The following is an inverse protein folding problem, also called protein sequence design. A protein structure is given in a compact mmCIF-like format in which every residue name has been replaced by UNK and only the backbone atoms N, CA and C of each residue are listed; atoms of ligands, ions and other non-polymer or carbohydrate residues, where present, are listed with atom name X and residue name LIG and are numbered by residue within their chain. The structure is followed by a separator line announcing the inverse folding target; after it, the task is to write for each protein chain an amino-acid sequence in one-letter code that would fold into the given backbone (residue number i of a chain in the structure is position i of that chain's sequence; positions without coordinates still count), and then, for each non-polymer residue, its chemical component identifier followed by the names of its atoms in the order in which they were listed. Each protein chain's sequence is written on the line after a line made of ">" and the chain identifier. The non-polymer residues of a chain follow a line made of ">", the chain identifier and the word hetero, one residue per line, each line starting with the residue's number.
data_IF_078819012526
#
_entry.id   IF_078819012526
#
_cell.length_a   1.000
_cell.length_b   1.000
_cell.length_c   1.000
_cell.angle_alpha   90.00
_cell.angle_beta   90.00
_cell.angle_gamma   90.00
#
_symmetry.space_group_name_H-M   'P 1'
#
loop_
_entity.id
_entity.type
_entity.pdbx_description
1 polymer ?
#
# COMPACT_ATOMS: atom_id res chain seq x y z
N UNK A 1 34.85 -7.70 9.41
CA UNK A 1 34.25 -7.72 8.56
C UNK A 1 33.38 -6.38 8.73
N UNK A 2 32.96 -5.83 10.06
CA UNK A 2 31.92 -4.32 10.37
C UNK A 2 33.14 -3.52 10.40
N UNK A 3 34.19 -3.27 10.00
CA UNK A 3 35.13 -1.57 10.01
C UNK A 3 34.51 -1.07 8.89
N UNK A 4 34.58 -1.95 7.63
CA UNK A 4 34.39 -1.06 6.35
C UNK A 4 33.58 -0.68 6.37
N UNK A 5 33.18 0.99 5.77
CA UNK A 5 32.50 1.78 4.93
C UNK A 5 31.55 0.63 4.18
N UNK A 6 32.05 0.07 3.45
CA UNK A 6 30.98 -0.14 2.56
C UNK A 6 29.97 -1.15 3.17
N UNK A 7 30.72 -2.40 4.28
CA UNK A 7 30.10 -3.55 4.72
C UNK A 7 29.02 -2.35 5.46
N UNK A 8 29.31 -1.44 6.04
CA UNK A 8 28.33 -0.82 7.41
C UNK A 8 26.93 -0.02 6.27
N UNK A 9 27.38 0.36 4.79
CA UNK A 9 26.31 1.16 4.07
C UNK A 9 25.51 -0.39 3.44
N UNK A 10 26.03 -1.66 3.60
CA UNK A 10 24.88 -2.86 2.90
C UNK A 10 24.58 -3.31 3.97
N UNK A 11 24.70 -3.20 5.25
CA UNK A 11 24.03 -3.65 6.28
C UNK A 11 22.75 -2.72 6.48
N UNK A 12 22.95 -1.17 6.37
CA UNK A 12 22.51 -0.45 6.79
C UNK A 12 20.95 -0.65 5.52
N UNK A 13 21.63 -0.92 4.53
CA UNK A 13 20.66 -1.09 3.58
C UNK A 13 20.02 -2.96 3.13
N UNK A 14 20.38 -3.29 4.14
CA UNK A 14 19.18 -5.17 4.17
C UNK A 14 18.48 -4.84 5.48
N UNK A 15 18.78 -3.81 6.13
CA UNK A 15 17.88 -3.29 7.32
C UNK A 15 16.69 -2.58 6.67
N UNK A 16 16.78 -1.81 5.88
CA UNK A 16 15.47 -1.35 5.47
C UNK A 16 14.82 -1.93 4.30
N UNK A 17 15.58 -2.85 4.20
CA UNK A 17 14.68 -4.31 2.48
C UNK A 17 13.94 -4.96 4.02
N UNK A 18 14.53 -5.33 5.07
CA UNK A 18 14.01 -6.00 5.65
C UNK A 18 12.70 -5.00 6.06
N UNK A 19 12.56 -3.95 6.50
CA UNK A 19 11.52 -3.10 7.31
C UNK A 19 10.02 -3.12 6.07
N UNK A 20 10.57 -2.93 4.61
CA UNK A 20 10.04 -3.11 3.44
C UNK A 20 9.57 -4.47 3.52
N UNK A 21 10.22 -5.40 3.72
CA UNK A 21 9.25 -6.78 3.60
C UNK A 21 8.23 -7.06 5.01
N UNK A 22 8.88 -6.55 5.91
CA UNK A 22 7.99 -6.24 6.98
C UNK A 22 6.01 -5.83 6.79
N UNK A 23 6.45 -4.50 5.61
CA UNK A 23 5.69 -3.76 5.62
C UNK A 23 4.95 -3.98 4.63
N UNK A 24 5.28 -4.65 3.73
CA UNK A 24 4.66 -5.90 2.49
C UNK A 24 4.13 -7.22 2.99
N UNK A 25 4.42 -7.61 4.28
CA UNK A 25 3.88 -8.77 5.45
C UNK A 25 2.76 -8.76 5.74
N UNK A 26 2.59 -7.11 6.55
CA UNK A 26 1.26 -6.62 7.22
C UNK A 26 0.52 -6.47 6.05
N UNK A 27 0.82 -6.03 4.97
CA UNK A 27 -0.43 -6.14 3.57
C UNK A 27 -1.23 -7.22 3.08
N UNK A 28 -0.18 -7.94 2.82
CA UNK A 28 -0.26 -9.08 2.06
C UNK A 28 -1.34 -10.16 2.97
N UNK A 29 -1.22 -10.36 4.54
CA UNK A 29 -1.63 -10.45 5.70
C UNK A 29 -3.03 -10.03 6.13
N UNK A 30 -3.19 -8.41 6.20
CA UNK A 30 -4.13 -7.59 6.66
C UNK A 30 -4.31 -7.64 8.15
N UNK A 31 -2.72 -7.61 8.23
CA UNK A 31 -2.35 -6.76 9.71
C UNK A 31 -1.90 -5.38 10.07
N UNK A 32 -3.22 -5.53 10.75
CA UNK A 32 -3.35 -3.69 10.77
C UNK A 32 -2.16 -3.29 11.85
N UNK A 33 -2.02 -3.96 12.87
CA UNK A 33 -0.69 -3.48 14.08
C UNK A 33 0.54 -3.62 13.36
N UNK A 34 0.77 -4.72 12.99
CA UNK A 34 1.87 -4.59 11.67
C UNK A 34 2.40 -3.59 10.54
N UNK A 35 1.08 -3.09 10.21
CA UNK A 35 1.07 -2.28 9.46
C UNK A 35 1.64 -1.28 9.54
N UNK A 36 0.85 -0.65 10.90
CA UNK A 36 1.16 0.59 11.60
C UNK A 36 2.65 0.50 12.17
N UNK A 37 3.57 -0.33 12.68
CA UNK A 37 4.73 -0.67 13.26
C UNK A 37 5.57 -0.62 11.44
N UNK A 38 5.23 -0.65 10.93
CA UNK A 38 6.03 -0.88 9.74
C UNK A 38 5.78 0.64 9.01
N UNK A 39 5.22 1.28 8.93
CA UNK A 39 5.33 3.02 8.86
C UNK A 39 5.80 3.37 9.84
N UNK A 40 5.65 3.25 10.88
CA UNK A 40 6.61 3.80 12.33
C UNK A 40 8.52 3.80 12.00
N UNK A 41 8.57 2.49 11.36
CA UNK A 41 9.81 2.06 11.23
C UNK A 41 10.43 2.44 10.19
N UNK A 42 8.93 3.02 9.13
CA UNK A 42 10.07 3.56 7.74
C UNK A 42 10.26 4.95 7.61
N UNK A 43 9.67 5.62 8.46
CA UNK A 43 9.67 7.40 9.07
C UNK A 43 11.12 7.72 9.09
N UNK A 44 11.95 7.21 9.79
CA UNK A 44 13.35 8.15 9.97
C UNK A 44 14.34 7.45 8.32
N UNK A 45 13.72 6.43 7.63
CA UNK A 45 14.31 6.62 6.32
C UNK A 45 13.76 6.99 5.34
N UNK A 46 12.47 7.93 5.70
CA UNK A 46 12.20 9.22 4.41
C UNK A 46 12.74 10.48 5.20
N UNK A 47 12.87 10.31 6.45
CA UNK A 47 13.55 11.36 6.78
C UNK A 47 14.88 11.68 6.06
N UNK A 48 16.08 10.79 6.60
CA UNK A 48 17.27 10.52 6.16
C UNK A 48 17.29 10.19 4.33
N UNK A 49 16.21 9.92 3.78
CA UNK A 49 15.89 9.77 2.32
C UNK A 49 16.39 11.28 1.69
N UNK A 50 15.65 12.04 2.57
CA UNK A 50 15.50 13.93 2.21
C UNK A 50 13.65 13.80 1.23
N UNK A 51 12.86 12.70 1.67
CA UNK A 51 11.79 12.67 1.26
C UNK A 51 10.77 13.32 2.46
N UNK A 52 11.18 14.36 2.55
CA UNK A 52 10.06 15.39 4.08
C UNK A 52 8.79 15.31 3.68
N UNK A 53 8.07 15.56 2.64
CA UNK A 53 6.66 15.21 2.11
C UNK A 53 6.14 14.04 2.84
N UNK A 54 7.01 12.99 2.09
CA UNK A 54 6.84 11.12 2.81
C UNK A 54 6.36 11.70 4.26
N UNK A 55 7.39 11.65 4.50
CA UNK A 55 7.89 11.39 6.31
C UNK A 55 6.81 12.26 7.19
N UNK A 56 6.42 13.59 6.60
CA UNK A 56 5.41 14.62 7.18
C UNK A 56 4.37 13.46 6.94
N UNK A 57 3.54 13.22 5.29
CA UNK A 57 2.68 12.64 5.66
C UNK A 57 2.08 11.39 6.37
N UNK A 58 3.38 10.36 6.11
CA UNK A 58 2.98 9.27 7.29
C UNK A 58 3.19 9.56 8.75
N UNK A 59 3.59 10.72 9.20
CA UNK A 59 3.55 11.00 10.76
C UNK A 59 2.02 11.46 10.80
N UNK A 60 1.44 12.07 10.04
CA UNK A 60 0.44 12.77 10.40
C UNK A 60 -0.86 11.68 9.80
N UNK A 61 -0.61 10.56 9.15
CA UNK A 61 -1.23 9.20 8.93
C UNK A 61 -0.95 8.24 10.22
N UNK A 62 -0.04 8.33 10.42
CA UNK A 62 0.16 7.64 12.43
C UNK A 62 -0.89 8.13 13.10
N UNK A 63 -0.50 9.15 13.62
CA UNK A 63 -1.07 10.09 14.51
C UNK A 63 -3.03 9.68 14.50
N UNK A 64 -3.18 10.28 13.02
CA UNK A 64 -4.38 9.54 13.18
C UNK A 64 -4.64 8.13 13.11
N UNK A 65 -4.41 7.46 12.94
CA UNK A 65 -4.37 5.62 12.84
C UNK A 65 -4.20 5.18 14.51
N UNK A 66 -3.59 5.67 15.20
CA UNK A 66 -3.49 5.69 16.59
C UNK A 66 -4.69 6.27 17.52
N UNK A 67 -5.24 7.72 17.06
CA UNK A 67 -6.82 8.07 17.60
C UNK A 67 -7.61 7.56 17.00
N UNK A 68 -7.28 6.08 16.31
CA UNK A 68 -8.84 5.51 15.91
C UNK A 68 -9.51 5.19 16.48
N UNK A 69 -8.66 3.90 17.50
CA UNK A 69 -9.93 3.60 18.64
C UNK A 69 -10.65 4.78 19.32
N UNK A 70 -10.46 5.78 19.25
CA UNK A 70 -10.87 6.78 20.39
C UNK A 70 -12.07 7.70 19.70
N UNK A 71 -11.49 8.17 18.54
CA UNK A 71 -12.52 8.96 17.51
C UNK A 71 -13.64 8.25 16.73
N UNK A 72 -13.43 7.11 15.75
CA UNK A 72 -13.91 5.96 15.34
C UNK A 72 -13.66 4.24 15.70
N UNK A 73 -14.69 3.99 16.73
CA UNK A 73 -14.14 2.60 17.10
C UNK A 73 -14.47 1.72 16.05
N UNK A 74 -15.37 2.36 15.79
CA UNK A 74 -16.19 1.02 14.30
C UNK A 74 -15.52 0.70 13.00
N UNK A 75 -14.91 2.03 12.55
CA UNK A 75 -13.88 1.79 11.43
C UNK A 75 -12.56 0.64 11.88
N UNK A 76 -12.12 1.18 13.40
CA UNK A 76 -10.76 0.97 13.80
C UNK A 76 -11.06 -1.10 13.97
N UNK A 77 -12.04 -0.93 14.52
CA UNK A 77 -12.70 -2.70 14.38
C UNK A 77 -12.35 -3.47 13.11
N UNK A 78 -13.28 -2.60 12.09
CA UNK A 78 -12.95 -3.17 10.32
C UNK A 78 -11.56 -3.56 9.99
N UNK A 79 -10.21 -2.38 10.46
CA UNK A 79 -9.41 -2.14 10.19
C UNK A 79 -8.60 -3.73 11.01
N UNK A 80 -9.12 -3.69 12.51
CA UNK A 80 -8.75 -5.11 13.33
C UNK A 80 -8.84 -6.03 12.30
N UNK A 81 -10.06 -6.45 12.07
CA UNK A 81 -10.36 -7.66 10.88
C UNK A 81 -9.73 -7.36 9.68
N UNK A 82 -8.76 -6.66 9.70
CA UNK A 82 -8.00 -7.10 8.35
C UNK A 82 -8.47 -5.98 6.77
N UNK A 83 -9.67 -5.24 6.87
CA UNK A 83 -10.71 -4.57 6.11
C UNK A 83 -9.55 -3.48 5.32
N UNK A 84 -8.62 -2.88 5.84
CA UNK A 84 -7.65 -2.36 5.27
C UNK A 84 -7.25 -2.99 4.17
N UNK A 85 -6.72 -3.90 4.07
CA UNK A 85 -6.62 -4.78 2.41
C UNK A 85 -7.70 -4.99 2.15
N UNK A 86 -7.36 -5.11 0.63
CA UNK A 86 -8.36 -5.93 -0.95
C UNK A 86 -7.78 -7.09 -0.87
N UNK A 87 -8.71 -8.35 -0.50
CA UNK A 87 -8.51 -9.63 -1.24
C UNK A 87 -9.42 -10.05 -2.32
N UNK A 88 -8.73 -10.80 -3.44
CA UNK A 88 -9.95 -10.95 -4.46
C UNK A 88 -10.24 -12.82 -3.98
N UNK A 89 -9.64 -13.13 -3.10
CA UNK A 89 -9.00 -14.67 -3.08
C UNK A 89 -9.41 -14.78 -1.55
N UNK A 90 -9.60 -15.87 -1.33
CA UNK A 90 -9.82 -16.44 0.42
C UNK A 90 -8.20 -16.86 0.98
N UNK A 91 -7.19 -16.40 0.18
CA UNK A 91 -5.71 -17.12 0.33
C UNK A 91 -5.21 -16.07 1.30
N UNK A 92 -4.69 -16.28 2.63
CA UNK A 92 -4.07 -16.36 3.48
C UNK A 92 -3.04 -14.97 3.48
N UNK A 93 -2.02 -15.19 2.38
CA UNK A 93 -1.61 -14.75 1.58
C UNK A 93 -1.73 -13.77 0.25
N UNK A 94 -2.87 -12.92 0.28
CA UNK A 94 -3.41 -12.46 -0.48
C UNK A 94 -3.97 -11.20 -1.01
N UNK A 95 -3.36 -10.48 0.55
CA UNK A 95 -4.14 -8.64 0.46
C UNK A 95 -3.39 -7.79 -0.31
N UNK A 96 -4.06 -6.95 -0.96
CA UNK A 96 -3.28 -5.78 -1.41
C UNK A 96 -3.84 -4.51 -1.11
N UNK A 97 -3.20 -3.32 -1.05
CA UNK A 97 -3.44 -2.19 -0.84
C UNK A 97 -4.71 -1.99 -1.67
N UNK A 98 -5.32 -0.53 -1.20
CA UNK A 98 -6.73 -0.37 -2.04
C UNK A 98 -6.14 0.66 -3.08
N UNK A 99 -5.16 1.65 -2.84
CA UNK A 99 -4.16 2.24 -3.67
C UNK A 99 -3.85 1.37 -5.23
N UNK A 100 -3.45 0.52 -4.73
CA UNK A 100 -2.35 -0.91 -6.22
C UNK A 100 -3.80 -1.18 -6.67
N UNK A 101 -4.81 -1.76 -6.09
CA UNK A 101 -6.06 -2.14 -6.38
C UNK A 101 -6.64 -0.68 -7.50
N UNK A 102 -7.12 0.10 -7.06
CA UNK A 102 -7.39 1.12 -7.75
C UNK A 102 -6.75 1.17 -8.96
N UNK A 103 -5.65 1.66 -9.05
CA UNK A 103 -4.84 1.47 -10.04
C UNK A 103 -4.32 0.76 -11.39
N UNK A 104 -4.64 -0.55 -10.48
CA UNK A 104 -4.21 -1.91 -11.72
C UNK A 104 -5.62 -2.36 -12.38
N UNK A 105 -6.75 -1.77 -11.64
CA UNK A 105 -8.33 -2.09 -11.95
C UNK A 105 -8.69 -1.31 -12.76
N UNK A 106 -8.94 0.47 -11.96
CA UNK A 106 -9.84 0.91 -12.33
C UNK A 106 -9.06 1.71 -13.44
N UNK A 107 -7.84 2.76 -13.10
CA UNK A 107 -7.08 3.66 -14.08
C UNK A 107 -6.66 2.71 -14.97
N UNK A 108 -5.78 1.37 -14.56
CA UNK A 108 -5.54 0.76 -15.97
C UNK A 108 -6.60 0.75 -17.16
N UNK A 109 -7.57 0.02 -16.88
CA UNK A 109 -8.89 0.21 -17.90
C UNK A 109 -9.62 1.08 -18.14
N UNK A 110 -9.41 2.29 -17.33
CA UNK A 110 -10.01 3.40 -18.27
C UNK A 110 -8.87 4.20 -19.13
N UNK A 111 -7.64 4.04 -18.57
CA UNK A 111 -6.42 4.07 -19.52
C UNK A 111 -6.81 3.60 -21.28
N UNK A 112 -6.60 2.44 -20.67
CA UNK A 112 -6.77 0.88 -22.40
C UNK A 112 -8.24 1.75 -23.08
N UNK A 113 -9.10 2.03 -22.59
CA UNK A 113 -10.58 2.40 -22.79
C UNK A 113 -10.49 3.47 -23.80
N UNK A 114 -10.38 4.59 -22.93
CA UNK A 114 -9.61 6.25 -23.41
C UNK A 114 -8.63 6.20 -24.32
N UNK A 115 -7.47 5.47 -24.53
CA UNK A 115 -6.76 5.43 -25.35
C UNK A 115 -6.71 4.67 -26.70
N UNK A 116 -8.28 3.50 -26.83
CA UNK A 116 -8.49 2.50 -27.72
C UNK A 116 -9.93 3.95 -28.69
N UNK A 117 -10.66 4.78 -27.79
CA UNK A 117 -11.50 5.63 -28.17
C UNK A 117 -10.76 6.64 -29.03
N UNK A 118 -9.44 7.11 -28.82
CA UNK A 118 -8.92 8.01 -29.18
C UNK A 118 -8.22 7.36 -30.92
N UNK A 119 -7.87 6.28 -30.95
CA UNK A 119 -7.38 5.46 -31.75
C UNK A 119 -8.84 5.38 -32.93
N UNK A 120 -9.61 5.53 -32.89
CA UNK A 120 -10.83 5.89 -34.10
C UNK A 120 -11.54 4.34 -34.08
N UNK A 121 -12.38 4.12 -33.29
CA UNK A 121 -13.73 3.26 -33.28
C UNK A 121 -14.10 3.77 -32.36
N UNK A 122 -15.61 3.81 -33.10
CA UNK A 122 -16.80 4.18 -32.19
C UNK A 122 -17.75 2.92 -31.73
N UNK A 123 -17.51 2.91 -30.63
CA UNK A 123 -18.34 1.91 -29.86
C UNK A 123 -18.76 2.55 -28.16
N UNK A 124 -20.15 2.61 -27.58
CA UNK A 124 -20.46 2.87 -26.03
C UNK A 124 -19.51 1.70 -24.94
N UNK A 125 -19.76 2.56 -24.04
CA UNK A 125 -18.84 1.91 -22.87
C UNK A 125 -19.71 1.09 -22.60
N UNK A 126 -19.75 -0.35 -23.05
CA UNK A 126 -21.08 -1.27 -22.04
C UNK A 126 -20.07 -1.82 -20.79
N UNK A 127 -21.01 -1.93 -19.62
CA UNK A 127 -21.02 -1.97 -18.74
C UNK A 127 -19.86 -3.30 -18.21
N UNK A 128 -19.85 -4.47 -19.49
CA UNK A 128 -19.46 -5.48 -19.86
C UNK A 128 -17.61 -5.60 -19.74
N UNK A 129 -17.11 -4.51 -19.85
CA UNK A 129 -15.58 -4.42 -19.61
C UNK A 129 -15.05 -3.67 -18.22
N UNK A 130 -16.16 -3.71 -17.10
CA UNK A 130 -15.98 -3.90 -16.13
C UNK A 130 -16.15 -4.61 -15.37
N UNK A 131 -16.95 -6.22 -15.65
CA UNK A 131 -17.33 -7.34 -15.00
C UNK A 131 -16.42 -8.12 -15.59
N UNK A 132 -15.45 -7.56 -16.81
CA UNK A 132 -14.26 -9.14 -17.17
C UNK A 132 -12.86 -8.44 -16.50
N UNK A 133 -12.85 -7.25 -15.24
CA UNK A 133 -11.64 -6.91 -14.70
C UNK A 133 -11.74 -7.82 -13.49
N UNK A 134 -12.92 -7.97 -12.89
CA UNK A 134 -13.69 -8.70 -11.51
C UNK A 134 -13.47 -9.99 -11.58
N UNK A 135 -13.19 -10.86 -12.80
CA UNK A 135 -13.19 -12.32 -12.65
C UNK A 135 -11.86 -12.90 -12.37
#
# INVERSE_FOLDING_TARGET
>A
MADQRTAKLWIQYLDMVKILQLFIKAERTGNWELHLDAVRKMLPIFAAAGHILYAKSAYLYLQQMEGLPTSHPEVYQKFSEGFHVIRRSDRYWAGFSTDLVIEQVLMRSMKTSYSWQRNGRNSTISLDAITASVC
#
